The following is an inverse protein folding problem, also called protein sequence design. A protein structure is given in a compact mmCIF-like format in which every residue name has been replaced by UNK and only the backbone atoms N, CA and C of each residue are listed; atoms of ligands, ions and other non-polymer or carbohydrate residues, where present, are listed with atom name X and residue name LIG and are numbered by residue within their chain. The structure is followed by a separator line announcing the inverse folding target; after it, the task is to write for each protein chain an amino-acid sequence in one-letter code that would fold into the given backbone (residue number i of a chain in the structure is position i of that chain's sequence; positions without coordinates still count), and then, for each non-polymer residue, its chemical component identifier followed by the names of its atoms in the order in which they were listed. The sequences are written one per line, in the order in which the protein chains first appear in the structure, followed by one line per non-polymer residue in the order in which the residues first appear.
data_IF_290675492574
#
_entry.id   IF_290675492574
#
_cell.length_a   1.000
_cell.length_b   1.000
_cell.length_c   1.000
_cell.angle_alpha   90.00
_cell.angle_beta   90.00
_cell.angle_gamma   90.00
#
_symmetry.space_group_name_H-M   'P 1'
#
loop_
_entity.id
_entity.type
_entity.pdbx_description
1 polymer ?
#
# COMPACT_ATOMS: atom_id res chain seq x y z
N UNK A 1 -51.43 12.46 -53.71
CA UNK A 1 -50.95 11.25 -53.52
C UNK A 1 -49.74 10.44 -53.69
N UNK A 2 -48.85 10.19 -53.10
CA UNK A 2 -47.66 9.95 -53.56
C UNK A 2 -47.55 8.52 -52.58
N UNK A 3 -47.21 7.17 -53.76
CA UNK A 3 -47.03 5.97 -53.54
C UNK A 3 -46.05 5.57 -51.97
N UNK A 4 -46.55 4.96 -50.93
CA UNK A 4 -45.13 5.02 -50.11
C UNK A 4 -44.58 3.46 -50.82
N UNK A 5 -43.26 3.79 -50.93
CA UNK A 5 -42.50 2.53 -51.03
C UNK A 5 -42.10 1.69 -49.90
N UNK A 6 -41.92 -0.36 -49.93
CA UNK A 6 -41.62 -0.89 -48.86
C UNK A 6 -40.36 -0.52 -47.75
N UNK A 7 -40.58 -0.72 -46.75
CA UNK A 7 -40.08 -0.38 -45.57
C UNK A 7 -39.21 -2.06 -45.63
N UNK A 8 -38.15 -1.73 -46.13
CA UNK A 8 -37.07 -2.54 -46.32
C UNK A 8 -37.10 -3.05 -44.82
N UNK A 9 -36.80 -4.66 -44.67
CA UNK A 9 -37.08 -5.33 -43.55
C UNK A 9 -35.51 -5.32 -42.91
N UNK A 10 -35.49 -4.40 -41.70
CA UNK A 10 -34.42 -4.06 -40.73
C UNK A 10 -33.77 -5.84 -40.49
N UNK A 11 -32.47 -6.04 -41.36
CA UNK A 11 -31.70 -7.48 -40.79
C UNK A 11 -32.19 -8.01 -39.43
N UNK A 12 -32.83 -8.74 -40.01
CA UNK A 12 -33.22 -9.96 -38.38
C UNK A 12 -32.13 -10.17 -37.61
N UNK A 13 -32.34 -10.14 -36.25
CA UNK A 13 -31.12 -9.94 -35.19
C UNK A 13 -30.81 -11.07 -35.53
N UNK A 14 -29.81 -12.32 -35.82
CA UNK A 14 -29.59 -13.54 -35.56
C UNK A 14 -28.70 -14.09 -34.52
N UNK A 15 -28.71 -14.18 -33.10
CA UNK A 15 -28.26 -14.89 -32.33
C UNK A 15 -27.36 -16.10 -33.23
N UNK A 16 -26.22 -15.85 -33.34
CA UNK A 16 -25.10 -17.15 -33.93
C UNK A 16 -25.11 -17.28 -32.25
N UNK A 17 -25.25 -18.75 -31.99
CA UNK A 17 -24.93 -19.64 -31.15
C UNK A 17 -23.32 -20.12 -31.11
N UNK A 18 -22.55 -19.49 -30.42
CA UNK A 18 -20.63 -18.86 -30.19
C UNK A 18 -20.35 -20.20 -29.45
N UNK A 19 -20.63 -21.25 -29.68
CA UNK A 19 -20.34 -22.39 -29.12
C UNK A 19 -20.17 -22.26 -27.74
N UNK A 20 -21.46 -21.88 -26.86
CA UNK A 20 -20.94 -21.81 -25.49
C UNK A 20 -20.38 -22.82 -24.31
N UNK A 21 -19.72 -23.29 -23.97
CA UNK A 21 -19.53 -24.58 -23.11
C UNK A 21 -19.78 -24.09 -21.84
N UNK A 22 -21.15 -24.91 -21.33
CA UNK A 22 -21.43 -25.08 -20.58
C UNK A 22 -20.16 -25.32 -19.12
N UNK A 23 -19.81 -24.72 -17.68
CA UNK A 23 -19.16 -24.77 -16.85
C UNK A 23 -19.77 -26.16 -16.09
N UNK A 24 -18.59 -26.91 -16.68
CA UNK A 24 -18.70 -28.47 -15.97
C UNK A 24 -18.00 -28.56 -14.69
N UNK A 25 -17.14 -28.06 -14.20
CA UNK A 25 -16.31 -27.33 -13.28
C UNK A 25 -17.02 -27.25 -11.61
N UNK A 26 -16.13 -27.69 -10.71
CA UNK A 26 -16.92 -27.66 -9.41
C UNK A 26 -16.69 -26.39 -9.15
N UNK A 27 -17.93 -25.32 -8.74
CA UNK A 27 -18.07 -24.62 -8.00
C UNK A 27 -17.08 -24.31 -7.20
N UNK A 28 -16.30 -22.66 -6.99
CA UNK A 28 -15.26 -22.84 -5.71
C UNK A 28 -15.56 -21.92 -5.02
N UNK A 29 -15.40 -22.08 -3.75
CA UNK A 29 -15.64 -21.58 -2.19
C UNK A 29 -15.45 -19.90 -2.97
N UNK A 30 -16.40 -19.19 -1.94
CA UNK A 30 -16.52 -17.48 -1.84
C UNK A 30 -14.94 -17.15 -1.59
N UNK A 31 -14.37 -17.92 -0.68
CA UNK A 31 -13.01 -17.68 -0.17
C UNK A 31 -12.13 -17.58 -1.59
N UNK A 32 -12.18 -18.75 -2.63
CA UNK A 32 -11.04 -18.23 -3.96
C UNK A 32 -11.63 -17.39 -4.43
N UNK A 33 -12.44 -16.70 -4.73
CA UNK A 33 -12.95 -15.20 -5.23
C UNK A 33 -12.20 -13.90 -4.91
N UNK A 34 -12.32 -14.07 -3.16
CA UNK A 34 -11.69 -13.01 -2.43
C UNK A 34 -10.67 -13.26 -2.62
N UNK A 35 -9.56 -14.30 -2.41
CA UNK A 35 -8.27 -14.73 -3.12
C UNK A 35 -7.93 -13.99 -4.16
N UNK A 36 -8.38 -14.56 -5.56
CA UNK A 36 -8.43 -13.61 -6.59
C UNK A 36 -8.37 -12.55 -6.98
N UNK A 37 -8.93 -11.44 -6.05
CA UNK A 37 -9.72 -10.65 -6.15
C UNK A 37 -8.29 -9.58 -5.42
N UNK A 38 -7.71 -10.12 -4.28
CA UNK A 38 -6.82 -9.72 -3.64
C UNK A 38 -5.36 -10.21 -4.13
N UNK A 39 -5.37 -11.04 -5.11
CA UNK A 39 -3.83 -11.08 -6.35
C UNK A 39 -4.26 -10.72 -7.02
N UNK A 40 -5.19 -10.13 -7.90
CA UNK A 40 -5.48 -9.29 -8.94
C UNK A 40 -4.99 -7.83 -8.17
N UNK A 41 -5.60 -7.64 -7.19
CA UNK A 41 -5.06 -6.36 -6.70
C UNK A 41 -3.86 -6.06 -6.42
N UNK A 42 -3.13 -7.00 -5.91
CA UNK A 42 -1.66 -6.62 -5.95
C UNK A 42 -1.20 -6.55 -7.55
N UNK A 43 -0.89 -7.41 -7.73
CA UNK A 43 -0.89 -7.40 -9.45
C UNK A 43 -0.89 -6.57 -10.30
N UNK A 44 -1.97 -5.71 -10.43
CA UNK A 44 -2.45 -4.71 -11.02
C UNK A 44 -1.69 -3.08 -10.86
N UNK A 45 -1.52 -2.59 -9.54
CA UNK A 45 -0.78 -1.43 -9.84
C UNK A 45 1.05 -2.14 -9.59
N UNK A 46 1.30 -3.11 -9.42
CA UNK A 46 2.52 -3.69 -10.29
C UNK A 46 3.04 -3.63 -11.54
N UNK A 47 1.80 -3.51 -12.32
CA UNK A 47 1.72 -3.41 -14.00
C UNK A 47 2.37 -5.02 -14.33
N UNK A 48 1.91 -5.90 -13.54
CA UNK A 48 2.02 -7.32 -13.58
C UNK A 48 0.91 -7.56 -14.90
N UNK A 49 0.92 -8.48 -15.65
CA UNK A 49 0.48 -8.33 -17.26
C UNK A 49 -0.49 -7.91 -17.83
N UNK A 50 1.05 -6.07 -18.01
CA UNK A 50 0.95 -4.89 -19.11
C UNK A 50 1.63 -5.05 -19.62
N UNK A 51 2.03 -4.23 -20.60
CA UNK A 51 3.30 -3.44 -20.90
C UNK A 51 4.55 -3.55 -20.15
N UNK A 52 5.52 -3.64 -20.74
CA UNK A 52 6.94 -3.43 -20.08
C UNK A 52 6.88 -2.33 -19.44
N UNK A 53 6.17 -0.82 -20.04
CA UNK A 53 6.09 0.21 -19.62
C UNK A 53 5.58 0.56 -18.01
N UNK A 54 4.51 -0.27 -18.09
CA UNK A 54 3.86 0.18 -16.76
C UNK A 54 4.57 -0.70 -15.62
N UNK A 55 5.70 -1.42 -15.79
CA UNK A 55 6.08 -1.68 -14.92
C UNK A 55 7.27 -0.63 -13.63
N UNK A 56 7.81 0.03 -14.73
CA UNK A 56 8.77 0.57 -14.96
C UNK A 56 8.77 1.32 -13.95
N UNK A 57 7.52 2.26 -13.68
CA UNK A 57 7.31 3.46 -12.75
C UNK A 57 7.57 2.35 -11.13
N UNK A 58 6.74 1.08 -10.67
CA UNK A 58 6.36 0.38 -9.43
C UNK A 58 8.19 -0.10 -9.29
N UNK A 59 8.13 -0.78 -10.25
CA UNK A 59 9.79 -1.55 -9.99
C UNK A 59 10.89 -0.14 -9.65
N UNK A 60 11.25 0.87 -10.46
CA UNK A 60 12.06 1.94 -9.88
C UNK A 60 11.43 2.08 -8.31
N UNK A 61 10.52 2.06 -8.22
CA UNK A 61 10.50 3.03 -6.56
C UNK A 61 10.73 1.75 -5.84
N UNK A 62 10.35 0.38 -6.23
CA UNK A 62 10.79 -0.89 -5.19
C UNK A 62 12.05 -1.18 -4.81
N UNK A 63 13.27 -0.80 -6.25
CA UNK A 63 14.35 -0.63 -6.41
C UNK A 63 14.99 0.22 -5.97
N UNK A 64 14.83 1.77 -5.60
CA UNK A 64 15.27 2.55 -4.98
C UNK A 64 15.01 2.32 -3.23
N UNK A 65 13.86 1.96 -3.05
CA UNK A 65 13.38 1.61 -1.44
C UNK A 65 14.23 0.33 -1.14
N UNK A 66 14.80 -0.20 -2.04
CA UNK A 66 16.17 -1.60 -1.79
C UNK A 66 17.30 -1.34 -1.40
N UNK A 67 17.33 -0.05 -2.26
CA UNK A 67 18.55 -0.16 -2.84
C UNK A 67 19.78 0.31 -1.37
N UNK A 68 19.28 1.14 -0.05
CA UNK A 68 19.84 1.62 1.02
C UNK A 68 20.28 0.02 1.89
N UNK A 69 19.47 -0.55 1.85
CA UNK A 69 19.29 -1.55 2.32
C UNK A 69 20.60 -2.43 2.11
N UNK A 70 20.51 -2.79 0.83
CA UNK A 70 21.50 -3.44 -0.42
C UNK A 70 22.68 -2.96 -0.16
N UNK A 71 22.72 -1.49 -0.79
CA UNK A 71 24.44 -0.83 -0.46
C UNK A 71 25.04 -1.25 1.01
N UNK A 72 23.92 -0.77 2.20
CA UNK A 72 24.81 -1.24 3.32
C UNK A 72 25.31 -2.45 3.78
N UNK A 73 24.79 -4.02 3.39
CA UNK A 73 25.13 -5.39 3.02
C UNK A 73 25.64 -5.48 2.58
N UNK A 74 26.28 -4.87 1.21
CA UNK A 74 27.01 -4.88 0.30
C UNK A 74 28.98 -4.52 0.74
N UNK A 75 28.77 -3.54 1.25
CA UNK A 75 30.41 -3.19 2.31
C UNK A 75 30.86 -4.30 2.52
N UNK A 76 30.40 -4.78 3.93
CA UNK A 76 30.92 -5.92 4.58
C UNK A 76 31.38 -6.73 3.45
N UNK A 77 30.55 -7.16 2.61
CA UNK A 77 30.51 -8.31 1.76
C UNK A 77 31.35 -8.77 0.65
N UNK A 78 31.73 -7.30 -0.27
CA UNK A 78 32.81 -6.75 -0.75
C UNK A 78 34.12 -6.24 -0.34
N UNK A 79 34.38 -6.06 0.62
CA UNK A 79 35.35 -5.50 1.60
C UNK A 79 35.26 -5.80 2.40
N UNK A 80 36.44 -7.12 2.91
CA UNK A 80 36.94 -7.94 3.68
C UNK A 80 37.82 -7.27 4.73
N UNK A 81 38.25 -6.61 4.36
CA UNK A 81 38.80 -5.55 5.29
C UNK A 81 38.40 -4.44 6.55
N UNK A 82 36.58 -4.66 6.08
CA UNK A 82 35.63 -3.45 6.89
C UNK A 82 35.40 -4.90 7.43
N UNK A 83 35.28 -5.09 8.80
CA UNK A 83 34.39 -5.57 10.10
C UNK A 83 33.18 -4.59 10.37
N UNK A 84 32.44 -4.25 9.50
CA UNK A 84 31.23 -3.38 10.23
C UNK A 84 29.79 -3.77 10.13
N UNK A 85 28.90 -4.45 10.87
CA UNK A 85 27.37 -4.92 10.61
C UNK A 85 26.74 -3.82 9.70
N UNK A 86 26.19 -4.58 9.03
CA UNK A 86 25.03 -3.23 7.95
C UNK A 86 23.89 -2.68 9.14
N UNK A 87 23.76 -3.64 10.20
CA UNK A 87 22.73 -2.63 11.21
C UNK A 87 23.68 -2.07 12.29
N UNK A 88 25.27 -1.16 12.12
CA UNK A 88 25.74 -0.25 12.64
C UNK A 88 25.81 0.87 12.00
N UNK A 89 25.80 0.77 10.29
CA UNK A 89 25.69 1.59 9.61
C UNK A 89 24.12 2.45 9.34
N UNK A 90 22.82 1.51 9.62
CA UNK A 90 21.75 2.30 9.11
C UNK A 90 21.06 1.17 10.54
N UNK A 91 20.45 1.79 11.14
CA UNK A 91 19.42 1.24 12.25
C UNK A 91 17.88 0.76 11.06
N UNK A 92 17.82 -0.26 12.09
CA UNK A 92 16.11 -0.48 11.35
C UNK A 92 14.62 0.87 10.84
N UNK A 93 14.66 1.49 12.11
CA UNK A 93 14.31 2.85 12.20
C UNK A 93 14.90 4.24 10.74
N UNK A 94 16.14 4.01 10.76
CA UNK A 94 16.92 5.02 10.06
C UNK A 94 16.09 4.22 8.83
N UNK A 95 16.21 3.29 8.26
CA UNK A 95 16.08 2.83 7.14
C UNK A 95 14.85 3.00 7.02
N UNK A 96 13.47 3.11 7.55
CA UNK A 96 12.56 3.61 7.31
C UNK A 96 12.33 4.90 6.93
N UNK A 97 12.88 5.67 8.14
CA UNK A 97 12.99 7.73 7.76
C UNK A 97 13.45 7.73 6.61
N UNK A 98 14.99 6.79 5.84
CA UNK A 98 15.25 7.52 4.34
C UNK A 98 14.63 6.32 3.16
N UNK A 99 13.47 5.86 3.94
CA UNK A 99 12.38 5.51 2.81
C UNK A 99 11.26 6.13 2.36
N UNK A 100 10.98 7.17 3.36
CA UNK A 100 9.78 7.95 3.23
C UNK A 100 9.16 8.34 2.05
N UNK A 101 10.43 9.37 1.69
CA UNK A 101 9.82 10.23 0.29
C UNK A 101 9.40 8.54 -1.00
N UNK A 102 10.19 7.60 -0.83
CA UNK A 102 10.31 6.62 -2.18
C UNK A 102 8.45 5.75 -1.84
N UNK A 103 8.12 5.85 -0.42
CA UNK A 103 7.15 4.90 0.22
C UNK A 103 5.93 6.00 -0.04
N UNK A 104 5.87 7.42 0.29
CA UNK A 104 4.98 8.08 -0.43
C UNK A 104 4.60 8.62 -2.19
N UNK A 105 5.62 7.94 -2.56
CA UNK A 105 5.65 8.06 -4.03
C UNK A 105 4.83 6.79 -4.48
N UNK A 106 4.95 6.18 -4.03
CA UNK A 106 4.81 4.39 -4.02
C UNK A 106 3.38 4.30 -4.26
N UNK A 107 3.01 4.74 -2.48
CA UNK A 107 0.86 5.15 -2.34
C UNK A 107 0.69 5.75 -2.85
N UNK A 108 1.41 7.30 -3.56
CA UNK A 108 0.24 8.11 -4.14
C UNK A 108 -0.15 7.60 -5.52
N UNK A 109 0.57 6.34 -6.01
CA UNK A 109 0.55 6.19 -7.45
C UNK A 109 -0.01 4.59 -7.41
N UNK A 110 -0.30 4.10 -6.69
CA UNK A 110 -0.47 2.80 -6.40
C UNK A 110 -1.71 2.46 -5.34
N UNK A 111 -1.94 2.95 -4.27
CA UNK A 111 -3.24 2.47 -3.65
C UNK A 111 -4.39 3.23 -3.42
N UNK A 112 -4.34 4.80 -3.80
CA UNK A 112 -5.98 5.12 -4.47
C UNK A 112 -6.43 4.63 -5.84
N UNK A 113 -5.82 4.16 -6.52
CA UNK A 113 -6.37 4.26 -7.59
C UNK A 113 -6.78 2.60 -7.80
N UNK A 114 -6.56 1.80 -6.86
CA UNK A 114 -7.20 0.77 -6.49
C UNK A 114 -8.55 0.88 -6.64
N UNK A 115 -9.06 1.97 -5.60
CA UNK A 115 -10.38 2.50 -5.83
C UNK A 115 -11.16 3.16 -6.71
N UNK A 116 -10.43 3.79 -7.42
CA UNK A 116 -11.09 4.51 -8.19
C UNK A 116 -10.85 4.13 -9.53
N UNK A 117 -10.74 3.30 -9.96
CA UNK A 117 -10.58 2.35 -11.18
C UNK A 117 -11.85 1.55 -11.27
N UNK A 118 -12.79 0.77 -10.46
CA UNK A 118 -13.80 0.03 -9.97
C UNK A 118 -14.56 0.84 -10.25
N UNK A 119 -14.43 2.47 -9.31
CA UNK A 119 -16.14 3.61 -9.80
C UNK A 119 -16.19 4.36 -10.59
N UNK A 120 -14.81 4.07 -11.49
CA UNK A 120 -14.36 4.92 -12.65
C UNK A 120 -15.38 4.09 -13.76
N UNK A 121 -15.14 2.58 -13.92
CA UNK A 121 -16.14 1.65 -15.00
C UNK A 121 -17.12 1.53 -14.16
N UNK A 122 -17.49 1.68 -13.26
CA UNK A 122 -19.23 1.08 -12.68
C UNK A 122 -19.45 -0.14 -12.84
N UNK A 123 -18.01 -0.84 -12.17
CA UNK A 123 -18.30 -2.16 -12.02
C UNK A 123 -18.64 -2.92 -10.95
N UNK A 124 -18.73 -2.46 -9.89
CA UNK A 124 -18.94 -2.36 -8.08
C UNK A 124 -20.35 -3.11 -8.49
N UNK A 125 -21.59 -2.73 -8.92
CA UNK A 125 -22.57 -3.49 -8.86
C UNK A 125 -22.31 -4.75 -9.45
N UNK A 126 -21.53 -5.30 -10.46
CA UNK A 126 -20.95 -6.66 -11.04
C UNK A 126 -20.98 -7.86 -9.74
N UNK A 127 -19.39 -6.99 -8.84
CA UNK A 127 -19.02 -7.87 -7.73
C UNK A 127 -19.82 -8.03 -6.60
N UNK A 128 -20.49 -7.11 -6.66
CA UNK A 128 -21.79 -7.23 -5.77
C UNK A 128 -23.08 -8.24 -5.88
N UNK A 129 -23.25 -8.23 -7.38
CA UNK A 129 -24.21 -9.09 -7.71
C UNK A 129 -23.50 -10.47 -7.81
N UNK A 130 -22.30 -10.82 -8.21
CA UNK A 130 -21.70 -12.49 -8.77
C UNK A 130 -21.02 -13.12 -7.50
N UNK A 131 -19.92 -12.43 -7.02
CA UNK A 131 -18.77 -13.15 -5.89
C UNK A 131 -18.77 -12.40 -4.63
N UNK A 132 -19.09 -11.10 -4.57
CA UNK A 132 -18.10 -10.59 -3.83
C UNK A 132 -19.39 -9.88 -2.65
N UNK A 133 -19.42 -9.81 -1.31
CA UNK A 133 -20.21 -8.85 -0.46
C UNK A 133 -19.16 -7.71 -0.56
N UNK A 134 -19.91 -6.57 -0.09
CA UNK A 134 -19.35 -5.00 0.41
C UNK A 134 -18.21 -5.42 0.92
N UNK A 135 -18.06 -6.28 1.90
CA UNK A 135 -17.54 -6.46 3.04
C UNK A 135 -16.05 -6.87 2.26
N UNK A 136 -16.41 -7.91 1.98
CA UNK A 136 -15.19 -9.10 1.09
C UNK A 136 -14.31 -7.82 0.20
N UNK A 137 -15.49 -7.40 -0.86
CA UNK A 137 -14.48 -6.16 -1.22
C UNK A 137 -13.52 -5.27 -0.43
N UNK A 138 -14.10 -4.39 0.43
CA UNK A 138 -13.35 -3.73 1.31
C UNK A 138 -12.26 -4.46 2.08
N UNK A 139 -12.34 -5.07 2.17
CA UNK A 139 -11.39 -6.24 2.46
C UNK A 139 -10.52 -7.12 2.02
N UNK A 140 -10.84 -7.25 0.60
CA UNK A 140 -9.91 -7.67 -0.10
C UNK A 140 -8.82 -6.69 -0.83
N UNK A 141 -9.61 -5.81 -0.76
CA UNK A 141 -8.68 -4.05 -1.04
C UNK A 141 -7.76 -3.61 -0.02
N UNK A 142 -8.16 -3.47 0.73
CA UNK A 142 -7.58 -3.47 2.07
C UNK A 142 -5.82 -4.54 2.14
N UNK A 143 -6.38 -6.02 1.98
CA UNK A 143 -5.43 -7.11 2.52
C UNK A 143 -4.44 -6.78 1.05
N UNK A 144 -5.23 -6.03 -0.24
CA UNK A 144 -4.15 -5.61 -1.21
C UNK A 144 -3.13 -5.18 -1.18
N UNK A 145 -3.82 -3.76 -0.69
CA UNK A 145 -2.84 -2.61 -0.01
C UNK A 145 -1.95 -3.19 0.82
N UNK A 146 -2.36 -3.43 1.96
CA UNK A 146 -1.18 -3.95 3.18
C UNK A 146 -0.46 -5.15 2.63
N UNK A 147 -0.39 -5.98 1.68
CA UNK A 147 0.58 -6.48 1.25
C UNK A 147 1.22 -5.90 0.01
N UNK A 148 0.82 -4.80 -1.22
CA UNK A 148 1.56 -4.57 -1.50
C UNK A 148 2.42 -3.06 -0.74
N UNK A 149 1.94 -2.60 -0.13
CA UNK A 149 3.21 -1.77 1.18
C UNK A 149 4.15 -2.60 2.14
N UNK A 150 3.52 -3.75 2.46
CA UNK A 150 4.57 -4.79 3.04
C UNK A 150 5.87 -5.25 2.08
N UNK A 151 5.95 -5.36 0.89
CA UNK A 151 6.89 -5.27 0.01
C UNK A 151 7.47 -4.04 -0.08
N UNK A 152 7.32 -3.20 -0.41
CA UNK A 152 8.09 -1.91 0.06
C UNK A 152 8.55 -1.43 1.32
N UNK A 153 8.25 -1.26 2.37
CA UNK A 153 8.60 -1.28 3.91
C UNK A 153 9.09 -2.12 4.29
N UNK A 154 8.43 -3.23 4.69
CA UNK A 154 9.01 -4.75 5.09
C UNK A 154 10.26 -5.49 4.68
N UNK A 155 10.23 -4.86 3.19
CA UNK A 155 11.39 -5.87 2.26
C UNK A 155 12.25 -5.30 2.67
N UNK A 156 12.57 -3.90 2.53
CA UNK A 156 13.75 -3.71 2.58
C UNK A 156 14.51 -3.92 3.99
N UNK A 157 14.21 -3.79 4.92
CA UNK A 157 14.09 -3.99 6.56
C UNK A 157 14.47 -5.57 6.28
N UNK A 158 13.75 -6.57 5.73
CA UNK A 158 14.21 -7.99 5.93
C UNK A 158 16.02 -8.38 5.38
N UNK A 159 15.72 -7.33 4.33
CA UNK A 159 16.91 -7.59 3.83
C UNK A 159 17.93 -6.94 4.57
N UNK A 160 17.59 -5.74 4.85
CA UNK A 160 18.98 -5.89 6.53
C UNK A 160 19.39 -6.59 7.29
N UNK A 161 18.00 -6.68 7.90
CA UNK A 161 18.10 -8.44 8.69
C UNK A 161 19.09 -9.50 8.07
N UNK A 162 18.63 -9.75 7.03
CA UNK A 162 19.16 -10.94 6.30
C UNK A 162 20.65 -11.09 5.66
N UNK A 163 20.88 -10.07 5.56
CA UNK A 163 22.12 -9.52 4.92
C UNK A 163 22.97 -9.15 6.35
N UNK A 164 22.11 -8.99 7.57
CA UNK A 164 23.50 -8.94 8.54
C UNK A 164 24.11 -10.53 9.54
N UNK A 165 22.67 -11.14 9.02
CA UNK A 165 23.13 -12.54 9.37
C UNK A 165 23.92 -13.36 8.44
N UNK A 166 24.55 -12.98 7.34
CA UNK A 166 25.18 -12.83 6.21
C UNK A 166 26.36 -12.75 6.71
N UNK A 167 26.54 -11.54 6.88
CA UNK A 167 27.79 -10.76 7.09
C UNK A 167 28.50 -10.99 8.20
N UNK A 168 27.96 -11.47 9.62
CA UNK A 168 28.38 -11.99 10.80
C UNK A 168 29.10 -13.51 10.40
N UNK A 169 30.11 -13.18 11.25
CA UNK A 169 30.95 -14.08 11.75
C UNK A 169 30.88 -16.02 11.96
N UNK A 170 29.72 -15.67 12.90
CA UNK A 170 28.61 -16.27 13.75
C UNK A 170 27.31 -16.19 13.03
N UNK A 171 26.99 -16.84 11.93
CA UNK A 171 25.43 -15.65 11.93
C UNK A 171 24.42 -16.86 12.20
N UNK A 172 24.55 -18.16 12.67
CA UNK A 172 23.47 -18.53 13.90
C UNK A 172 23.53 -17.85 14.81
N UNK A 173 24.37 -17.74 15.17
CA UNK A 173 24.39 -16.57 17.02
C UNK A 173 24.09 -15.52 16.79
N UNK A 174 24.66 -14.56 15.96
CA UNK A 174 23.71 -13.81 15.65
C UNK A 174 22.58 -13.57 15.26
N UNK A 175 21.84 -14.75 14.61
CA UNK A 175 20.47 -14.91 14.38
C UNK A 175 19.57 -15.12 15.71
N UNK A 176 20.28 -16.25 16.70
CA UNK A 176 19.71 -16.16 17.68
C UNK A 176 19.69 -15.07 19.06
N UNK A 177 20.98 -14.15 18.87
CA UNK A 177 20.73 -12.79 19.52
C UNK A 177 19.63 -11.63 18.93
N UNK A 178 19.87 -11.60 17.84
CA UNK A 178 18.76 -10.39 16.99
C UNK A 178 17.36 -11.24 16.89
N UNK A 179 16.38 -12.37 17.51
CA UNK A 179 15.83 -13.17 17.13
C UNK A 179 14.63 -11.88 17.79
N UNK A 180 14.92 -10.67 18.76
CA UNK A 180 14.31 -10.00 19.43
C UNK A 180 14.03 -8.49 18.94
N UNK A 181 14.60 -8.62 17.82
CA UNK A 181 14.38 -7.09 16.60
C UNK A 181 12.99 -7.77 15.74
N UNK A 182 13.09 -8.97 15.54
CA UNK A 182 11.75 -9.37 14.55
C UNK A 182 10.42 -8.67 15.03
N UNK A 183 9.79 -8.92 16.21
CA UNK A 183 8.46 -7.68 16.55
C UNK A 183 8.77 -6.71 16.41
N UNK A 184 9.82 -5.93 16.21
CA UNK A 184 9.91 -3.97 16.74
C UNK A 184 10.09 -3.73 14.66
N UNK A 185 11.09 -4.92 14.18
CA UNK A 185 10.75 -5.27 12.57
C UNK A 185 9.20 -5.25 11.80
N UNK A 186 8.75 -5.77 12.02
CA UNK A 186 7.37 -6.35 11.90
C UNK A 186 6.00 -5.40 12.47
N UNK A 187 6.57 -5.15 13.63
CA UNK A 187 5.49 -3.95 14.40
C UNK A 187 5.64 -2.51 13.38
N UNK A 188 6.81 -2.06 13.65
CA UNK A 188 7.23 -0.45 13.19
C UNK A 188 6.90 -1.08 11.49
N UNK A 189 7.02 -1.83 11.04
CA UNK A 189 6.63 -1.95 9.61
C UNK A 189 5.27 -2.08 9.00
N UNK A 190 4.74 -2.29 10.20
CA UNK A 190 3.05 -2.79 10.38
C UNK A 190 2.25 -1.15 10.67
N UNK A 191 3.05 -0.61 11.79
CA UNK A 191 2.45 0.65 12.32
C UNK A 191 2.30 1.51 10.53
N UNK A 192 3.48 1.69 9.84
CA UNK A 192 3.67 2.52 8.45
C UNK A 192 2.85 2.21 7.50
N UNK A 193 2.48 0.95 7.33
CA UNK A 193 2.06 0.04 6.06
C UNK A 193 0.20 0.58 6.95
N UNK A 194 -0.48 0.31 7.72
CA UNK A 194 -1.37 0.51 8.33
C UNK A 194 -2.15 1.62 7.96
N UNK A 195 -1.32 2.85 8.67
CA UNK A 195 -1.69 4.31 8.48
C UNK A 195 -2.04 4.90 7.07
N UNK A 196 -0.72 4.64 6.26
CA UNK A 196 -0.80 5.11 4.75
C UNK A 196 -2.06 4.11 4.17
N UNK A 197 -2.08 2.35 4.17
CA UNK A 197 -3.06 2.21 3.59
C UNK A 197 -4.33 2.89 4.09
N UNK A 198 -4.55 2.92 4.89
CA UNK A 198 -6.38 3.33 5.22
C UNK A 198 -6.29 4.80 5.12
N UNK A 199 -5.14 5.58 5.32
CA UNK A 199 -5.20 6.92 4.87
C UNK A 199 -6.00 7.19 2.73
N UNK A 200 -4.74 6.17 2.21
CA UNK A 200 -5.15 6.54 0.85
C UNK A 200 -5.64 6.12 -0.02
N UNK A 201 -6.37 4.85 1.41
CA UNK A 201 -7.80 4.34 0.62
C UNK A 201 -9.32 4.66 1.24
N UNK A 202 -9.03 5.83 2.12
CA UNK A 202 -10.21 6.59 2.29
C UNK A 202 -10.12 7.36 1.58
N UNK A 203 -8.84 8.71 1.41
CA UNK A 203 -8.86 9.39 0.06
C UNK A 203 -9.72 8.63 -1.45
N UNK A 204 -8.77 7.44 -1.72
CA UNK A 204 -9.12 6.83 -2.62
C UNK A 204 -11.19 6.72 -3.03
N UNK A 205 -11.62 6.42 -1.83
CA UNK A 205 -12.97 6.42 -1.58
C UNK A 205 -13.68 7.08 -2.26
N UNK A 206 -12.86 8.85 -1.88
CA UNK A 206 -14.36 9.73 -2.23
C UNK A 206 -14.03 10.40 -3.43
N UNK A 207 -13.18 9.74 -4.60
CA UNK A 207 -13.52 10.36 -5.97
C UNK A 207 -13.61 8.68 -6.73
N UNK A 208 -13.99 9.17 -8.22
CA UNK A 208 -13.85 8.39 -9.21
C UNK A 208 -12.58 8.85 -9.96
N UNK A 209 -11.90 9.90 -9.77
CA UNK A 209 -10.79 10.33 -10.63
C UNK A 209 -9.39 9.68 -10.42
N UNK A 210 -9.22 9.57 -10.73
CA UNK A 210 -7.35 8.83 -10.28
C UNK A 210 -6.79 10.08 -9.76
N UNK A 211 -6.45 11.14 -10.47
CA UNK A 211 -5.93 12.45 -11.01
C UNK A 211 -6.46 13.00 -9.10
N UNK A 212 -7.47 13.43 -8.89
CA UNK A 212 -7.83 13.40 -7.54
C UNK A 212 -7.08 13.02 -6.06
N UNK A 213 -7.52 11.61 -6.68
CA UNK A 213 -7.26 10.77 -5.91
C UNK A 213 -5.72 11.01 -5.31
N UNK A 214 -4.77 10.60 -6.11
CA UNK A 214 -3.35 10.77 -6.19
C UNK A 214 -2.92 11.97 -5.71
N UNK A 215 -3.55 13.08 -6.07
CA UNK A 215 -3.46 14.98 -5.45
C UNK A 215 -4.12 14.60 -3.81
N UNK A 216 -5.03 14.56 -3.83
CA UNK A 216 -5.71 14.43 -2.33
C UNK A 216 -4.73 13.70 -1.20
N UNK A 217 -4.29 12.85 -1.99
CA UNK A 217 -3.00 12.33 -1.12
C UNK A 217 -1.91 12.86 -0.83
N UNK A 218 -1.31 12.91 -1.76
CA UNK A 218 -0.23 13.93 -1.82
C UNK A 218 -0.46 15.08 -1.18
N UNK A 219 -1.12 15.70 -1.19
CA UNK A 219 -1.71 17.26 -0.77
C UNK A 219 -1.72 16.95 0.88
N UNK A 220 -2.99 15.71 1.65
CA UNK A 220 -2.06 15.23 2.58
C UNK A 220 -0.39 15.47 3.45
N UNK A 221 -0.19 14.18 2.32
CA UNK A 221 1.08 13.96 3.22
C UNK A 221 2.61 14.61 2.62
N UNK A 222 2.05 15.69 1.53
CA UNK A 222 3.34 17.06 1.82
C UNK A 222 3.24 17.86 2.09
N UNK A 223 1.91 18.28 2.73
CA UNK A 223 1.29 19.75 2.89
C UNK A 223 1.27 19.89 4.58
N UNK A 224 0.57 18.56 4.99
CA UNK A 224 1.12 18.46 6.75
C UNK A 224 1.77 18.23 7.29
N UNK A 225 3.25 18.01 7.01
CA UNK A 225 4.80 17.85 7.36
C UNK A 225 5.04 19.82 7.02
N UNK A 226 4.66 20.78 6.77
CA UNK A 226 4.71 21.59 6.24
C UNK A 226 4.70 22.60 7.46
N UNK A 227 3.27 22.29 7.37
CA UNK A 227 2.12 23.28 8.43
C UNK A 227 2.40 22.48 9.54
N UNK A 228 2.93 21.13 9.98
CA UNK A 228 3.17 20.82 11.39
C UNK A 228 4.21 21.42 11.87
N UNK A 229 5.50 21.08 10.73
CA UNK A 229 6.82 21.81 11.32
C UNK A 229 6.55 23.59 11.56
N UNK A 230 5.74 24.44 10.66
CA UNK A 230 5.78 26.16 10.92
C UNK A 230 4.99 25.62 12.33
N UNK A 231 3.80 25.28 12.83
CA UNK A 231 3.64 25.26 13.74
C UNK A 231 4.55 25.17 15.27
N UNK A 232 5.26 23.91 15.38
CA UNK A 232 6.30 23.49 16.13
C UNK A 232 7.02 24.94 16.35
N UNK A 233 7.72 25.31 15.13
CA UNK A 233 8.82 26.22 15.07
C UNK A 233 7.92 27.41 15.74
N UNK A 234 6.44 28.24 15.07
CA UNK A 234 6.10 28.81 15.96
C UNK A 234 6.00 29.15 17.83
N UNK A 235 5.14 27.67 17.79
CA UNK A 235 4.85 27.57 19.14
C UNK A 235 5.87 27.14 20.34
N UNK A 236 7.13 26.64 19.76
CA UNK A 236 8.30 26.26 20.13
C UNK A 236 8.13 24.57 21.20
N UNK A 237 6.82 24.00 20.58
CA UNK A 237 6.53 22.96 20.92
C UNK A 237 6.46 21.84 20.46
N UNK A 238 6.57 20.70 20.33
CA UNK A 238 6.69 19.46 19.97
C UNK A 238 5.37 18.90 19.07
N UNK A 239 4.28 18.99 19.73
CA UNK A 239 2.99 18.38 19.93
C UNK A 239 2.50 18.02 18.30
N UNK A 240 2.54 19.61 18.08
CA UNK A 240 2.17 19.59 16.07
C UNK A 240 2.55 18.21 15.30
N UNK A 241 4.27 18.16 15.48
CA UNK A 241 5.27 16.75 14.90
C UNK A 241 4.09 15.41 15.23
N UNK A 242 3.03 15.68 15.82
CA UNK A 242 2.47 14.51 16.03
C UNK A 242 1.48 14.20 15.29
N UNK A 243 0.77 15.46 14.49
CA UNK A 243 -0.06 15.65 13.87
C UNK A 243 0.67 15.14 12.29
N UNK A 244 1.64 15.52 11.64
CA UNK A 244 2.15 15.00 10.81
C UNK A 244 2.42 13.63 10.28
N UNK A 245 1.10 13.50 8.75
CA UNK A 245 0.78 12.25 8.51
C UNK A 245 1.79 11.76 7.88
N UNK A 246 3.33 11.90 7.20
CA UNK A 246 4.05 11.37 6.28
C UNK A 246 5.09 10.68 7.45
N UNK A 247 5.81 11.52 8.17
CA UNK A 247 6.51 10.95 9.19
C UNK A 247 6.03 10.80 10.41
N UNK A 248 5.50 11.22 10.72
CA UNK A 248 4.24 10.41 12.52
C UNK A 248 4.40 9.11 12.37
N UNK A 249 3.91 8.47 11.04
CA UNK A 249 3.90 6.82 11.13
C UNK A 249 5.15 6.18 11.50
N UNK A 250 6.33 6.84 10.84
CA UNK A 250 7.82 6.58 10.47
C UNK A 250 8.34 6.55 12.26
N UNK A 251 8.39 7.85 12.91
CA UNK A 251 8.45 7.99 14.71
C UNK A 251 7.89 6.94 15.17
N UNK A 252 6.88 6.59 15.25
CA UNK A 252 5.95 6.18 16.42
C UNK A 252 6.31 4.54 15.97
N UNK A 253 6.77 3.55 14.60
CA UNK A 253 7.60 2.67 14.20
C UNK A 253 8.77 3.09 15.00
N UNK A 254 9.39 3.97 14.96
CA UNK A 254 11.05 3.88 15.57
C UNK A 254 11.07 3.97 17.10
N UNK A 255 9.96 4.68 18.05
CA UNK A 255 9.65 4.51 19.22
C UNK A 255 9.25 3.15 19.80
N UNK A 256 8.74 1.85 18.57
CA UNK A 256 8.44 0.78 19.06
C UNK A 256 9.41 0.01 18.95
N UNK A 257 10.73 0.59 18.04
CA UNK A 257 11.76 -0.11 17.82
C UNK A 257 12.59 -0.08 19.15
N UNK A 258 12.48 0.95 19.95
CA UNK A 258 13.31 1.08 21.43
C UNK A 258 14.51 2.68 21.10
N UNK A 259 14.14 2.99 19.38
CA UNK A 259 14.92 3.64 19.09
C UNK A 259 14.60 5.10 19.51
N UNK A 260 15.30 6.16 20.34
CA UNK A 260 14.80 7.31 20.87
C UNK A 260 14.68 7.73 19.72
N UNK A 261 14.03 7.95 18.53
CA UNK A 261 14.31 8.92 17.77
C UNK A 261 13.01 10.35 18.00
N UNK A 262 12.88 10.62 18.73
CA UNK A 262 12.37 11.70 19.78
C UNK A 262 10.88 11.51 20.11
N UNK A 263 10.86 10.83 20.86
CA UNK A 263 9.03 10.50 21.71
C UNK A 263 7.97 11.06 20.75
N UNK A 264 7.15 10.68 19.92
CA UNK A 264 6.34 11.41 19.60
C UNK A 264 4.90 11.59 20.28
N UNK A 265 4.99 11.20 21.88
CA UNK A 265 3.73 11.74 22.54
C UNK A 265 2.97 10.42 21.91
N UNK A 266 2.18 10.76 23.49
CA UNK A 266 0.61 9.43 23.25
C UNK A 266 -0.22 10.39 22.12
N UNK A 267 -0.23 11.80 21.65
CA UNK A 267 -1.04 12.12 20.91
C UNK A 267 -0.16 11.63 19.11
N UNK A 268 0.41 11.09 19.06
CA UNK A 268 0.79 10.86 17.68
C UNK A 268 0.25 9.16 17.77
N UNK A 269 0.34 8.40 18.58
CA UNK A 269 -0.85 6.82 18.63
C UNK A 269 -2.45 7.70 18.65
N UNK A 270 -3.17 8.40 18.89
CA UNK A 270 -4.33 8.76 19.06
C UNK A 270 -4.42 9.57 17.97
N UNK A 271 -3.82 9.77 16.86
CA UNK A 271 -3.82 10.11 15.90
C UNK A 271 -3.44 8.89 15.05
N UNK A 272 -2.76 8.30 14.69
CA UNK A 272 -2.71 6.85 14.54
C UNK A 272 -3.92 6.12 14.36
N UNK A 273 -4.69 6.15 15.32
CA UNK A 273 -5.61 5.12 15.52
C UNK A 273 -6.61 6.20 14.89
N UNK A 274 -6.98 7.18 15.30
CA UNK A 274 -7.85 7.82 14.67
C UNK A 274 -8.05 7.94 12.83
N UNK A 275 -7.10 7.77 11.85
CA UNK A 275 -6.79 7.57 11.04
C UNK A 275 -6.60 6.43 10.34
N UNK A 276 -6.12 5.56 11.32
CA UNK A 276 -6.54 4.19 11.10
C UNK A 276 -8.19 3.69 10.78
N UNK A 277 -8.38 3.99 11.79
CA UNK A 277 -10.22 4.05 12.32
C UNK A 277 -10.97 4.39 11.82
N UNK A 278 -10.97 5.37 11.59
CA UNK A 278 -11.35 6.36 10.23
C UNK A 278 -11.72 6.21 8.96
N UNK A 279 -10.13 5.82 9.13
CA UNK A 279 -9.82 4.95 7.42
C UNK A 279 -11.07 4.03 7.15
N UNK A 280 -10.98 3.42 7.44
CA UNK A 280 -11.94 1.78 7.96
C UNK A 280 -13.57 2.55 7.78
N UNK A 281 -13.46 3.47 8.45
CA UNK A 281 -14.79 3.60 8.77
C UNK A 281 -15.79 4.20 7.53
N UNK A 282 -14.44 5.43 6.85
CA UNK A 282 -14.96 6.04 5.69
C UNK A 282 -15.05 4.86 4.66
N UNK A 283 -14.21 3.89 4.67
CA UNK A 283 -14.44 2.71 3.43
C UNK A 283 -15.73 1.74 3.47
N UNK A 284 -16.09 1.61 5.33
CA UNK A 284 -17.12 0.81 5.16
C UNK A 284 -18.20 1.24 4.97
N UNK A 285 -18.69 2.76 5.34
CA UNK A 285 -19.70 3.54 5.15
C UNK A 285 -20.01 3.83 3.80
N UNK A 286 -19.06 4.14 2.70
CA UNK A 286 -18.79 4.30 1.59
C UNK A 286 -19.52 3.34 0.94
N UNK A 287 -19.35 1.80 1.19
CA UNK A 287 -19.57 0.81 -0.19
C UNK A 287 -20.82 0.19 0.73
N UNK A 288 -20.97 0.09 2.17
CA UNK A 288 -22.12 -0.46 2.41
C UNK A 288 -23.31 0.20 2.65
N UNK A 289 -23.05 1.17 2.07
CA UNK A 289 -25.02 2.37 1.77
C UNK A 289 -25.44 1.71 0.09
N UNK A 290 -24.77 0.63 -0.77
CA UNK A 290 -25.04 0.80 -1.90
C UNK A 290 -25.17 1.97 -3.36
N UNK A 291 -24.75 2.78 -2.90
CA UNK A 291 -24.86 4.17 -3.76
C UNK A 291 -23.97 4.47 -4.57
N UNK A 292 -23.02 3.18 -5.37
CA UNK A 292 -22.16 3.25 -6.16
C UNK A 292 -22.61 1.86 -6.62
N UNK A 293 -23.14 0.71 -6.48
CA UNK A 293 -24.14 0.04 -7.23
C UNK A 293 -24.91 0.27 -8.01
#
# INVERSE_FOLDING_TARGET
MNPVGPVGGAPRAVLHDIRYSRFAGALRPRRSAVASFVASGIRRPLGLRRSASAKIWPFLLLGVAYLPALAVVAVPLLVPAVSVQPTDLISYAQLLGTNSVVLLAFVATSVPSMLTRDRRDRVLSLYFATALSWFEYVAGVFLAALALLAIIVLGPLLVLFVGSIATADAPWTWFTDHLGDLPGIVGGAGVVVLFHASLALAIGSLTAKRVFAVGGYLAVVLVGPALTGAVALVTREDWPLALDPASGPVRLAAYLAGEDLANPGSLAWVVWVLVVVGGLAVLGGRYARGSDA
#
